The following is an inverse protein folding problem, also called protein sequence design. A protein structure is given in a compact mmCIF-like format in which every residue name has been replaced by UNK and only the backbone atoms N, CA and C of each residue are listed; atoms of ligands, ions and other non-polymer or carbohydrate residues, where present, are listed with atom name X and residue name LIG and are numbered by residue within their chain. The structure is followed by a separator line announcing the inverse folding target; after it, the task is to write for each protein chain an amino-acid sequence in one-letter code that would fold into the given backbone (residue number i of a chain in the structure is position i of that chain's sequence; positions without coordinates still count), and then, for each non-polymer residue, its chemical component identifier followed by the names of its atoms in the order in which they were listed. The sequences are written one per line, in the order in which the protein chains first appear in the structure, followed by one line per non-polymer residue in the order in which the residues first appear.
data_IF_725253383985
#
_entry.id   IF_725253383985
#
_cell.length_a   1.000
_cell.length_b   1.000
_cell.length_c   1.000
_cell.angle_alpha   90.00
_cell.angle_beta   90.00
_cell.angle_gamma   90.00
#
_symmetry.space_group_name_H-M   'P 1'
#
loop_
_entity.id
_entity.type
_entity.pdbx_description
1 polymer ?
#
# COMPACT_ATOMS: atom_id res chain seq x y z
N UNK A 1 -22.50 -56.32 35.48
CA UNK A 1 -22.86 -56.02 36.93
C UNK A 1 -24.46 -55.32 36.24
N UNK A 2 -25.34 -56.09 36.36
CA UNK A 2 -26.82 -55.17 35.42
C UNK A 2 -26.75 -54.01 36.40
N UNK A 3 -27.27 -52.53 36.31
CA UNK A 3 -27.64 -52.13 36.92
C UNK A 3 -29.50 -51.88 36.88
N UNK A 4 -29.78 -51.76 37.64
CA UNK A 4 -31.38 -51.55 37.85
C UNK A 4 -32.28 -50.62 36.71
N UNK A 5 -33.06 -50.83 36.64
CA UNK A 5 -34.24 -49.69 35.89
C UNK A 5 -34.11 -48.52 36.70
N UNK A 6 -34.37 -48.39 37.65
CA UNK A 6 -34.73 -47.43 38.83
C UNK A 6 -33.17 -46.54 38.66
N UNK A 7 -31.86 -47.08 39.05
CA UNK A 7 -30.85 -46.34 38.94
C UNK A 7 -30.37 -45.48 37.96
N UNK A 8 -30.99 -46.13 36.81
CA UNK A 8 -30.96 -45.44 35.31
C UNK A 8 -31.90 -43.99 35.07
N UNK A 9 -32.98 -44.70 35.24
CA UNK A 9 -34.11 -43.69 35.63
C UNK A 9 -33.57 -42.21 36.32
N UNK A 10 -33.01 -42.58 37.38
CA UNK A 10 -32.02 -41.72 38.53
C UNK A 10 -30.96 -40.94 37.77
N UNK A 11 -30.03 -41.78 37.00
CA UNK A 11 -28.87 -40.95 36.36
C UNK A 11 -29.19 -40.37 35.64
N UNK A 12 -30.88 -40.27 34.45
CA UNK A 12 -31.12 -39.53 33.35
C UNK A 12 -32.21 -38.71 33.51
N UNK A 13 -32.47 -38.71 35.23
CA UNK A 13 -33.49 -37.85 35.58
C UNK A 13 -33.41 -36.19 35.14
N UNK A 14 -32.25 -36.15 34.44
CA UNK A 14 -32.09 -34.37 34.42
C UNK A 14 -32.39 -33.93 32.93
N UNK A 15 -32.36 -35.14 31.90
CA UNK A 15 -32.88 -34.75 30.53
C UNK A 15 -34.06 -36.18 30.49
N UNK A 16 -34.93 -36.95 31.23
CA UNK A 16 -35.92 -37.21 31.23
C UNK A 16 -36.96 -36.65 31.58
N UNK A 17 -36.51 -35.17 32.86
CA UNK A 17 -37.77 -34.40 32.81
C UNK A 17 -37.57 -32.90 32.34
N UNK A 18 -36.94 -33.02 31.19
CA UNK A 18 -36.92 -31.44 30.65
C UNK A 18 -37.95 -31.43 29.34
N UNK A 19 -39.00 -30.74 29.92
CA UNK A 19 -40.49 -30.95 29.29
C UNK A 19 -40.39 -29.89 27.80
N UNK A 20 -39.00 -29.67 26.85
CA UNK A 20 -38.49 -29.08 25.70
C UNK A 20 -39.15 -29.63 24.28
N UNK A 21 -39.40 -31.32 24.60
CA UNK A 21 -39.74 -32.27 23.64
C UNK A 21 -40.46 -32.74 23.90
N UNK A 22 -41.71 -32.21 25.39
CA UNK A 22 -43.13 -33.48 25.46
C UNK A 22 -42.91 -34.20 26.95
N UNK A 23 -43.44 -34.21 27.71
CA UNK A 23 -43.44 -34.79 29.16
C UNK A 23 -43.83 -36.26 28.69
N UNK A 24 -43.10 -37.33 29.33
CA UNK A 24 -43.24 -38.91 29.44
C UNK A 24 -44.15 -39.17 30.75
N UNK A 25 -45.06 -39.52 30.01
CA UNK A 25 -46.06 -39.54 31.56
C UNK A 25 -45.88 -40.83 32.26
N UNK A 26 -45.15 -42.24 30.96
CA UNK A 26 -45.46 -43.43 31.73
C UNK A 26 -44.24 -44.11 32.17
N UNK A 27 -44.15 -44.34 33.30
CA UNK A 27 -43.28 -45.07 34.21
C UNK A 27 -42.03 -46.08 33.00
N UNK A 28 -42.57 -46.92 32.24
CA UNK A 28 -42.31 -47.96 31.77
C UNK A 28 -42.16 -47.23 30.36
N UNK A 29 -42.30 -46.53 29.56
CA UNK A 29 -41.74 -45.42 28.74
C UNK A 29 -39.94 -44.57 29.14
N UNK A 30 -40.33 -44.65 30.60
CA UNK A 30 -39.57 -43.56 31.02
C UNK A 30 -38.14 -44.69 31.50
N UNK A 31 -38.54 -45.55 31.77
CA UNK A 31 -37.11 -46.91 31.89
C UNK A 31 -36.91 -47.42 30.32
N UNK A 32 -37.92 -47.58 29.28
CA UNK A 32 -37.03 -48.03 28.02
C UNK A 32 -36.23 -46.52 27.63
N UNK A 33 -36.56 -45.45 27.48
CA UNK A 33 -35.93 -44.25 27.40
C UNK A 33 -34.58 -44.09 28.10
N UNK A 34 -34.46 -44.24 29.36
CA UNK A 34 -33.34 -44.52 30.04
C UNK A 34 -32.41 -45.43 29.65
N UNK A 35 -32.66 -46.64 29.59
CA UNK A 35 -32.22 -47.66 28.95
C UNK A 35 -31.61 -47.51 27.40
N UNK A 36 -32.24 -47.05 26.48
CA UNK A 36 -31.96 -46.68 25.62
C UNK A 36 -30.39 -45.54 25.62
N UNK A 37 -30.65 -44.48 26.20
CA UNK A 37 -29.84 -43.26 26.40
C UNK A 37 -28.45 -43.68 27.22
N UNK A 38 -29.00 -44.94 27.42
CA UNK A 38 -27.48 -45.84 28.35
C UNK A 38 -26.85 -46.12 26.98
N UNK A 39 -27.69 -47.34 26.40
CA UNK A 39 -26.98 -47.88 25.28
C UNK A 39 -26.17 -46.63 24.16
N UNK A 40 -27.06 -45.86 24.29
CA UNK A 40 -26.34 -44.69 23.03
C UNK A 40 -24.88 -44.12 23.79
N UNK A 41 -25.23 -43.67 25.10
CA UNK A 41 -23.80 -43.52 25.54
C UNK A 41 -22.79 -44.25 25.51
N UNK A 42 -23.38 -45.88 26.13
CA UNK A 42 -22.25 -46.78 25.38
C UNK A 42 -21.62 -47.12 24.38
N UNK A 43 -22.33 -46.93 23.27
CA UNK A 43 -22.00 -47.01 22.11
C UNK A 43 -21.04 -45.70 21.66
N UNK A 44 -21.31 -44.68 22.12
CA UNK A 44 -20.68 -43.02 21.87
C UNK A 44 -19.64 -43.64 22.66
N UNK A 45 -19.33 -43.83 23.64
CA UNK A 45 -18.08 -44.24 24.25
C UNK A 45 -17.52 -45.47 23.80
N UNK A 46 -18.07 -46.86 22.84
CA UNK A 46 -17.09 -47.83 22.15
C UNK A 46 -16.62 -47.29 20.86
N UNK A 47 -17.60 -46.28 20.18
CA UNK A 47 -16.94 -45.55 18.60
C UNK A 47 -15.81 -44.86 19.26
N UNK A 48 -16.01 -43.88 20.46
CA UNK A 48 -14.73 -42.88 20.75
C UNK A 48 -13.72 -44.03 21.02
N UNK A 49 -13.82 -44.87 21.56
CA UNK A 49 -12.16 -46.43 22.02
C UNK A 49 -12.27 -47.13 20.60
N UNK A 50 -13.01 -47.28 19.77
CA UNK A 50 -12.41 -47.45 18.42
C UNK A 50 -11.73 -46.48 17.40
N UNK A 51 -12.12 -45.65 17.76
CA UNK A 51 -11.86 -44.58 17.27
C UNK A 51 -9.60 -43.94 17.75
N UNK A 52 -9.96 -44.09 19.13
CA UNK A 52 -8.80 -44.19 19.73
C UNK A 52 -7.71 -44.40 19.32
N UNK A 53 -7.78 -46.20 18.91
CA UNK A 53 -7.12 -47.14 18.65
C UNK A 53 -5.49 -46.61 17.60
N UNK A 54 -6.40 -45.34 16.59
CA UNK A 54 -5.37 -44.80 16.18
C UNK A 54 -4.47 -43.58 16.45
N UNK A 55 -4.69 -43.43 17.51
CA UNK A 55 -3.96 -42.51 18.55
C UNK A 55 -2.97 -42.76 18.75
N UNK A 56 -1.68 -42.89 18.08
CA UNK A 56 -0.29 -42.91 19.20
C UNK A 56 0.29 -41.66 18.95
N UNK A 57 0.34 -40.94 19.77
CA UNK A 57 1.27 -39.64 20.59
C UNK A 57 1.23 -40.08 21.95
N UNK A 58 2.78 -40.85 22.18
CA UNK A 58 3.26 -40.75 23.55
C UNK A 58 3.04 -39.14 24.29
N UNK A 59 2.15 -38.99 24.80
CA UNK A 59 1.96 -38.23 26.01
C UNK A 59 3.46 -38.06 26.23
N UNK A 60 3.90 -36.43 26.80
CA UNK A 60 5.30 -36.17 27.28
C UNK A 60 5.09 -37.17 28.92
N UNK A 61 6.54 -37.70 28.94
CA UNK A 61 7.03 -38.63 30.14
C UNK A 61 6.48 -37.46 31.43
N UNK A 62 5.74 -37.83 32.58
CA UNK A 62 4.77 -37.23 33.50
C UNK A 62 3.75 -37.37 34.47
N UNK A 63 2.52 -38.38 33.76
CA UNK A 63 1.49 -38.35 34.92
C UNK A 63 1.50 -40.11 34.94
N UNK A 64 1.41 -40.80 36.09
CA UNK A 64 0.82 -41.94 36.63
C UNK A 64 -0.27 -42.25 36.16
N UNK A 65 0.58 -43.96 36.25
CA UNK A 65 -0.60 -45.03 36.46
C UNK A 65 -2.36 -45.23 37.37
N UNK A 66 -3.49 -44.88 36.86
CA UNK A 66 -4.53 -45.37 38.08
C UNK A 66 -5.60 -45.47 36.55
N UNK A 67 -6.54 -45.96 37.01
CA UNK A 67 -8.32 -46.38 36.36
C UNK A 67 -8.52 -44.89 36.28
N UNK A 68 -8.77 -43.90 35.93
CA UNK A 68 -9.24 -42.59 35.53
C UNK A 68 -9.69 -42.54 34.35
N UNK A 69 -10.80 -42.40 32.80
CA UNK A 69 -10.53 -41.63 32.07
C UNK A 69 -9.53 -40.45 31.65
N UNK A 70 -8.82 -40.76 31.14
CA UNK A 70 -8.34 -39.33 30.66
C UNK A 70 -8.98 -38.07 30.00
N UNK A 71 -9.43 -36.95 30.91
CA UNK A 71 -10.22 -36.12 30.15
C UNK A 71 -9.75 -35.96 29.17
N UNK A 72 -10.77 -35.38 28.03
CA UNK A 72 -10.57 -35.54 26.70
C UNK A 72 -9.88 -33.84 26.54
N UNK A 73 -8.34 -33.75 25.98
CA UNK A 73 -7.84 -32.18 26.69
C UNK A 73 -9.45 -31.03 25.58
N UNK A 74 -9.26 -30.13 26.46
CA UNK A 74 -10.24 -29.34 26.23
C UNK A 74 -9.55 -27.98 24.92
N UNK A 75 -9.33 -28.75 23.57
CA UNK A 75 -8.76 -28.10 22.62
C UNK A 75 -8.37 -26.90 22.61
N UNK A 76 -7.43 -25.84 22.58
CA UNK A 76 -7.04 -24.62 22.76
C UNK A 76 -7.44 -24.43 20.81
N UNK A 77 -8.27 -22.95 21.06
CA UNK A 77 -8.25 -22.51 19.76
C UNK A 77 -7.17 -22.16 19.01
N UNK A 78 -7.09 -22.28 17.64
CA UNK A 78 -6.44 -22.52 17.02
C UNK A 78 -5.83 -20.49 16.79
N UNK A 79 -4.38 -20.00 17.01
CA UNK A 79 -4.22 -18.71 16.37
C UNK A 79 -3.74 -18.49 15.01
N UNK A 80 -4.91 -17.61 14.53
CA UNK A 80 -4.09 -17.15 12.96
C UNK A 80 -3.10 -15.82 13.43
N UNK A 81 -1.81 -15.34 12.10
CA UNK A 81 -1.75 -14.70 11.94
C UNK A 81 -2.58 -13.60 11.32
N UNK A 82 -2.68 -12.06 11.63
CA UNK A 82 -3.14 -11.30 11.40
C UNK A 82 -2.58 -10.75 10.27
N UNK A 83 -3.77 -10.15 9.29
CA UNK A 83 -3.31 -9.30 7.67
C UNK A 83 -2.61 -8.14 8.00
N UNK A 84 -1.70 -7.51 7.49
CA UNK A 84 -1.23 -6.53 7.56
C UNK A 84 -2.13 -5.40 6.57
N UNK A 85 -2.42 -4.46 6.78
CA UNK A 85 -2.60 -3.14 6.31
C UNK A 85 -2.63 -2.88 5.30
N UNK A 86 -3.63 -2.59 4.13
CA UNK A 86 -3.00 -2.39 2.45
C UNK A 86 -2.79 -0.79 2.40
N UNK A 87 -2.09 0.04 1.89
CA UNK A 87 -1.77 1.43 1.59
C UNK A 87 -1.83 1.80 0.06
N UNK A 88 -1.51 0.84 -0.43
CA UNK A 88 -1.30 1.19 -2.02
C UNK A 88 -2.36 2.42 -2.76
N UNK A 89 -4.02 2.26 -2.55
CA UNK A 89 -5.08 2.85 -3.14
C UNK A 89 -4.75 4.01 -2.72
N UNK A 90 -4.24 4.68 -1.24
CA UNK A 90 -4.43 6.06 -1.39
C UNK A 90 -2.72 6.94 -1.57
N UNK A 91 -1.93 6.48 -2.20
CA UNK A 91 -0.58 6.95 -2.45
C UNK A 91 -0.56 6.77 -4.40
N UNK A 92 -1.43 6.04 -5.00
CA UNK A 92 -1.51 5.91 -6.35
C UNK A 92 -3.09 6.34 -7.24
N UNK A 93 -2.63 6.83 -8.05
CA UNK A 93 -4.13 6.57 -8.82
C UNK A 93 -4.46 5.95 -9.36
N UNK A 94 -5.92 5.08 -9.21
CA UNK A 94 -6.94 4.15 -9.91
C UNK A 94 -7.14 4.46 -11.23
N UNK A 95 -7.35 3.49 -12.20
CA UNK A 95 -7.79 3.48 -13.50
C UNK A 95 -8.18 2.49 -13.97
N UNK A 96 -9.59 2.08 -14.04
CA UNK A 96 -9.99 1.12 -14.00
C UNK A 96 -9.90 0.54 -15.72
N UNK A 97 -9.52 -0.42 -16.42
CA UNK A 97 -9.38 -0.52 -17.70
C UNK A 97 -10.83 -1.98 -18.23
N UNK A 98 -11.05 -1.36 -19.44
CA UNK A 98 -12.35 -2.05 -20.26
C UNK A 98 -11.58 -3.38 -21.23
N UNK A 99 -10.80 -2.75 -21.46
CA UNK A 99 -9.41 -3.87 -22.28
C UNK A 99 -7.85 -4.58 -22.13
N UNK A 100 -7.28 -5.01 -22.58
CA UNK A 100 -6.48 -5.76 -21.96
C UNK A 100 -5.26 -4.44 -21.69
N UNK A 101 -5.55 -3.86 -23.12
CA UNK A 101 -4.66 -2.54 -23.34
C UNK A 101 -5.48 -1.36 -23.14
N UNK A 102 -5.09 -0.70 -22.05
CA UNK A 102 -5.20 0.50 -22.23
C UNK A 102 -4.46 1.67 -22.68
N UNK A 103 -5.47 3.13 -23.61
CA UNK A 103 -3.87 4.02 -24.00
C UNK A 103 -4.47 4.82 -23.26
N UNK A 104 -3.17 5.95 -22.72
CA UNK A 104 -3.20 6.89 -22.08
C UNK A 104 -2.76 8.36 -22.88
N UNK A 105 -4.11 9.45 -23.11
CA UNK A 105 -3.11 10.42 -24.14
C UNK A 105 -2.61 11.41 -22.58
N UNK A 106 -2.05 12.34 -23.29
CA UNK A 106 -1.24 13.82 -22.71
C UNK A 106 -1.21 14.58 -23.81
N UNK A 107 -1.68 15.54 -23.36
CA UNK A 107 -1.57 16.94 -24.69
C UNK A 107 -0.28 17.34 -23.60
N UNK A 108 0.72 18.18 -25.13
CA UNK A 108 1.77 18.89 -24.40
C UNK A 108 1.97 20.01 -25.19
N UNK A 109 1.64 21.08 -24.79
CA UNK A 109 1.88 22.99 -25.52
C UNK A 109 3.59 22.63 -26.28
N UNK A 110 3.90 23.28 -27.21
CA UNK A 110 4.70 23.02 -27.77
C UNK A 110 5.40 24.69 -28.67
N UNK A 111 6.47 24.87 -27.99
CA UNK A 111 7.09 26.22 -28.69
C UNK A 111 6.97 26.10 -30.57
N UNK A 112 7.14 26.62 -31.51
CA UNK A 112 7.09 26.31 -32.78
C UNK A 112 5.55 25.65 -33.24
N UNK A 113 5.75 25.16 -34.48
CA UNK A 113 4.40 24.40 -35.23
C UNK A 113 4.17 22.95 -34.36
N UNK A 114 4.89 22.97 -33.39
CA UNK A 114 3.66 21.50 -32.70
C UNK A 114 4.55 20.34 -33.14
N UNK A 115 5.51 20.54 -32.64
CA UNK A 115 6.94 19.18 -32.80
C UNK A 115 7.31 18.83 -31.49
N UNK A 116 7.16 17.00 -31.73
CA UNK A 116 7.95 16.67 -30.19
C UNK A 116 9.22 17.13 -30.17
N UNK A 117 9.85 17.64 -31.32
CA UNK A 117 11.53 18.24 -31.08
C UNK A 117 11.80 19.00 -30.15
N UNK A 118 10.58 19.95 -30.22
CA UNK A 118 10.03 21.96 -29.50
C UNK A 118 10.05 21.56 -28.04
N UNK A 119 10.68 22.38 -27.75
CA UNK A 119 10.58 22.70 -26.19
C UNK A 119 9.27 23.10 -25.71
N UNK A 120 8.48 21.94 -24.82
CA UNK A 120 7.32 22.29 -24.37
C UNK A 120 7.11 23.93 -23.79
N UNK A 121 5.86 24.62 -23.70
CA UNK A 121 5.60 25.34 -23.11
C UNK A 121 4.83 24.78 -22.08
N UNK A 122 4.65 25.71 -20.82
CA UNK A 122 3.98 25.43 -19.59
C UNK A 122 4.72 24.60 -18.99
N UNK A 123 5.89 24.52 -18.45
CA UNK A 123 6.67 23.14 -18.14
C UNK A 123 7.43 24.39 -17.37
N UNK A 124 8.66 24.21 -18.38
CA UNK A 124 9.42 25.42 -17.47
C UNK A 124 9.19 26.78 -17.34
N UNK A 125 9.74 27.48 -17.72
CA UNK A 125 10.08 29.29 -17.11
C UNK A 125 9.39 29.38 -18.79
N UNK A 126 8.47 30.49 -19.06
CA UNK A 126 8.17 30.59 -20.16
C UNK A 126 9.18 31.68 -20.82
N UNK A 127 9.43 31.71 -22.32
CA UNK A 127 10.53 31.85 -22.89
C UNK A 127 9.88 33.74 -23.04
N UNK A 128 10.81 34.39 -22.60
CA UNK A 128 10.10 35.88 -22.70
C UNK A 128 10.29 36.44 -24.09
N UNK A 129 11.74 36.25 -25.30
CA UNK A 129 11.38 36.34 -26.00
C UNK A 129 11.12 36.26 -27.20
N UNK A 130 10.06 34.83 -27.12
CA UNK A 130 9.50 33.95 -28.14
C UNK A 130 9.00 34.62 -28.75
N UNK A 131 7.82 35.42 -27.84
CA UNK A 131 6.65 36.32 -28.93
C UNK A 131 7.11 37.78 -28.95
N UNK A 132 8.79 37.92 -29.22
CA UNK A 132 9.03 39.53 -29.18
C UNK A 132 10.67 39.52 -29.37
N UNK A 133 10.97 40.30 -29.08
CA UNK A 133 13.09 40.28 -29.04
C UNK A 133 13.42 40.22 -28.09
N UNK A 134 15.05 39.86 -28.42
CA UNK A 134 16.31 39.86 -27.76
C UNK A 134 16.72 38.22 -26.99
N UNK A 135 17.40 38.54 -25.52
CA UNK A 135 17.90 37.13 -25.38
C UNK A 135 17.03 37.00 -23.81
N UNK A 136 16.68 35.46 -23.96
CA UNK A 136 16.11 35.26 -22.67
C UNK A 136 16.81 33.80 -22.31
N UNK A 137 17.61 34.19 -21.02
CA UNK A 137 18.29 32.71 -20.21
C UNK A 137 17.06 32.16 -19.05
N UNK A 138 16.47 31.33 -19.43
CA UNK A 138 16.13 30.08 -19.30
C UNK A 138 16.44 29.38 -18.17
N UNK A 139 17.58 29.12 -17.77
CA UNK A 139 18.40 28.63 -16.77
C UNK A 139 18.62 29.51 -15.78
N UNK A 140 18.79 30.70 -15.81
CA UNK A 140 18.49 31.65 -14.77
C UNK A 140 17.36 32.77 -14.31
N UNK A 141 16.22 31.95 -13.74
CA UNK A 141 15.62 32.93 -13.39
C UNK A 141 15.54 34.09 -12.84
N UNK A 142 16.23 34.11 -12.25
CA UNK A 142 16.18 34.84 -11.19
C UNK A 142 17.44 35.88 -10.91
N UNK A 143 18.60 35.74 -11.75
CA UNK A 143 19.77 36.35 -12.35
C UNK A 143 20.71 35.32 -10.98
N UNK A 144 20.14 34.80 -10.01
CA UNK A 144 21.07 34.44 -9.03
C UNK A 144 21.34 33.09 -8.92
N UNK A 145 21.44 32.35 -9.95
CA UNK A 145 22.20 31.36 -10.40
C UNK A 145 23.48 31.34 -10.69
N UNK A 146 24.50 30.61 -9.71
CA UNK A 146 25.93 30.97 -10.18
C UNK A 146 26.81 31.64 -8.93
N UNK A 147 25.77 32.72 -8.45
CA UNK A 147 26.21 33.89 -7.15
C UNK A 147 26.77 32.88 -6.53
N UNK A 148 28.06 32.80 -6.18
CA UNK A 148 29.16 32.64 -4.80
C UNK A 148 29.04 33.54 -3.90
N UNK A 149 29.11 33.21 -2.92
CA UNK A 149 28.47 33.92 -1.37
C UNK A 149 29.70 35.13 -0.96
N UNK A 150 30.58 34.90 -2.16
CA UNK A 150 32.45 35.25 -1.97
C UNK A 150 33.01 36.26 -2.65
N UNK A 151 31.95 36.96 -3.48
CA UNK A 151 32.34 38.20 -3.81
C UNK A 151 31.35 39.16 -4.55
N UNK A 152 31.86 40.05 -4.10
CA UNK A 152 31.01 41.65 -4.45
C UNK A 152 28.49 41.50 -4.30
N UNK A 153 28.46 42.72 -4.12
CA UNK A 153 26.88 42.49 -3.85
C UNK A 153 26.33 41.57 -4.41
N UNK A 154 25.30 40.67 -4.49
CA UNK A 154 24.42 40.29 -5.13
C UNK A 154 23.50 40.41 -6.12
N UNK A 155 23.36 41.91 -6.06
CA UNK A 155 22.97 42.89 -6.99
C UNK A 155 23.73 42.95 -8.08
N UNK A 156 25.14 42.86 -8.11
CA UNK A 156 25.94 43.49 -8.67
C UNK A 156 26.41 42.35 -9.83
N UNK A 157 25.89 41.02 -9.67
CA UNK A 157 26.30 39.52 -10.31
C UNK A 157 25.04 39.20 -10.82
N UNK A 158 23.24 40.35 -10.91
CA UNK A 158 22.50 39.28 -11.12
C UNK A 158 22.32 40.08 -12.80
N UNK A 159 22.73 39.00 -13.55
CA UNK A 159 23.08 39.50 -15.06
C UNK A 159 21.53 38.04 -15.30
N UNK A 160 20.60 38.63 -15.40
CA UNK A 160 19.73 37.66 -16.12
C UNK A 160 18.87 38.49 -17.34
N UNK A 161 19.32 37.72 -18.65
CA UNK A 161 18.67 37.86 -20.30
C UNK A 161 17.30 37.89 -20.00
N UNK A 162 16.51 38.76 -19.83
CA UNK A 162 14.77 39.40 -20.38
C UNK A 162 14.65 39.66 -21.63
N UNK A 163 13.72 38.71 -22.12
CA UNK A 163 13.11 39.40 -24.07
C UNK A 163 12.12 40.42 -23.93
N UNK A 164 12.17 41.48 -24.22
CA UNK A 164 11.18 42.56 -24.83
C UNK A 164 10.14 42.37 -25.51
N UNK A 165 9.35 43.29 -25.69
CA UNK A 165 8.60 43.42 -26.96
C UNK A 165 9.59 44.08 -28.01
N UNK A 166 8.67 43.88 -29.05
CA UNK A 166 9.56 44.17 -30.37
C UNK A 166 8.65 45.91 -30.42
N UNK A 167 9.76 46.68 -31.04
CA UNK A 167 9.07 47.82 -31.79
C UNK A 167 7.79 47.92 -32.28
N UNK A 168 6.93 48.91 -32.53
CA UNK A 168 5.56 48.84 -33.44
C UNK A 168 5.69 48.59 -34.93
N UNK A 169 6.72 48.96 -35.50
CA UNK A 169 7.56 49.28 -36.48
C UNK A 169 7.97 47.57 -37.31
N UNK A 170 8.41 47.47 -36.45
CA UNK A 170 9.14 46.03 -36.49
C UNK A 170 7.33 44.86 -36.74
N UNK A 171 6.35 44.96 -35.73
CA UNK A 171 5.65 44.36 -35.65
C UNK A 171 4.39 44.46 -36.77
N UNK A 172 4.54 45.77 -37.25
CA UNK A 172 3.24 45.99 -38.48
C UNK A 172 3.64 45.50 -40.04
N UNK A 173 5.35 45.07 -39.46
CA UNK A 173 6.06 44.41 -40.86
C UNK A 173 6.05 42.59 -40.64
N UNK A 174 5.45 42.52 -39.60
CA UNK A 174 5.43 40.84 -39.43
C UNK A 174 4.73 40.16 -40.32
N UNK A 175 5.24 38.90 -40.99
CA UNK A 175 4.10 38.41 -42.32
C UNK A 175 4.55 38.95 -43.38
N UNK A 176 4.66 39.98 -43.55
CA UNK A 176 4.72 40.66 -44.81
C UNK A 176 6.03 40.01 -45.29
N UNK A 177 6.30 40.43 -47.32
CA UNK A 177 7.33 40.31 -48.02
C UNK A 177 8.39 41.06 -47.34
N UNK A 178 10.01 40.16 -46.63
CA UNK A 178 10.66 40.97 -46.00
C UNK A 178 10.47 41.52 -44.75
N UNK A 179 9.38 41.30 -44.21
CA UNK A 179 9.74 41.32 -42.59
C UNK A 179 9.74 40.23 -41.81
N UNK A 180 9.71 40.07 -40.16
CA UNK A 180 10.00 38.77 -39.84
C UNK A 180 8.42 38.01 -39.51
N UNK A 181 8.88 36.60 -39.29
CA UNK A 181 7.95 35.66 -39.46
C UNK A 181 7.10 35.85 -37.81
N UNK A 182 6.02 35.40 -37.67
CA UNK A 182 5.48 34.98 -36.62
C UNK A 182 5.81 33.77 -35.77
N UNK A 183 6.39 33.89 -35.12
CA UNK A 183 6.51 32.54 -34.28
C UNK A 183 5.40 32.04 -33.95
N UNK A 184 5.55 30.58 -33.90
CA UNK A 184 4.31 29.78 -34.07
C UNK A 184 4.10 29.12 -32.45
N UNK A 185 2.66 28.95 -32.14
CA UNK A 185 2.74 28.06 -31.45
C UNK A 185 1.94 26.74 -31.58
N UNK A 186 2.07 25.35 -31.13
CA UNK A 186 1.48 24.55 -31.34
C UNK A 186 1.13 23.04 -29.97
N UNK A 187 0.06 22.56 -30.04
CA UNK A 187 0.13 20.80 -29.55
C UNK A 187 0.59 19.82 -29.84
N UNK A 188 1.02 18.74 -29.16
CA UNK A 188 1.30 17.42 -29.83
C UNK A 188 0.52 16.75 -28.34
N UNK A 189 0.05 15.57 -29.35
CA UNK A 189 -1.13 14.36 -28.11
C UNK A 189 0.10 13.14 -28.53
N UNK A 190 0.21 13.19 -27.29
CA UNK A 190 1.00 11.80 -26.73
C UNK A 190 0.41 11.15 -26.13
N UNK A 191 0.79 9.81 -26.75
CA UNK A 191 -0.27 8.25 -26.11
C UNK A 191 1.06 7.56 -25.37
N UNK A 192 0.82 6.75 -24.46
CA UNK A 192 1.39 5.62 -23.34
C UNK A 192 0.40 4.62 -23.35
N UNK A 193 1.02 3.42 -23.73
CA UNK A 193 -0.06 2.34 -23.41
C UNK A 193 0.38 1.64 -22.37
N UNK A 194 -0.66 0.94 -21.55
CA UNK A 194 -0.51 0.12 -20.63
C UNK A 194 -1.21 -1.17 -20.99
N UNK A 195 -0.35 -1.91 -20.38
CA UNK A 195 -0.44 -3.52 -20.45
C UNK A 195 -0.91 -4.39 -19.58
N UNK A 196 -2.19 -5.16 -19.09
CA UNK A 196 -3.03 -5.81 -18.03
C UNK A 196 -1.79 -6.89 -17.94
N UNK A 197 -1.15 -7.33 -16.66
CA UNK A 197 -0.83 -8.27 -16.48
C UNK A 197 -1.26 -9.37 -15.51
N UNK A 198 -0.78 -10.32 -15.38
CA UNK A 198 -2.05 -11.19 -14.22
C UNK A 198 -1.49 -11.96 -13.57
N UNK A 199 -2.04 -12.27 -12.29
CA UNK A 199 -1.07 -12.52 -11.11
C UNK A 199 -2.08 -14.14 -10.87
N UNK A 200 -1.62 -15.05 -10.59
CA UNK A 200 -3.16 -16.39 -9.92
C UNK A 200 -1.94 -17.24 -8.51
N UNK A 201 -2.85 -17.28 -7.99
CA UNK A 201 -2.56 -18.72 -6.96
C UNK A 201 -3.51 -19.85 -7.22
N UNK A 202 -3.06 -20.86 -6.05
CA UNK A 202 -3.73 -22.31 -6.57
C UNK A 202 -3.67 -23.07 -5.09
N UNK A 203 -4.25 -23.54 -4.21
CA UNK A 203 -4.41 -24.59 -3.42
C UNK A 203 -5.17 -25.86 -3.85
N UNK A 204 -4.44 -26.72 -3.43
CA UNK A 204 -5.36 -28.15 -3.10
C UNK A 204 -4.92 -28.43 -1.51
N UNK A 205 -6.08 -29.13 -1.94
CA UNK A 205 -6.13 -30.05 -0.26
C UNK A 205 -7.11 -31.14 -0.68
N UNK A 206 -6.87 -32.47 0.45
CA UNK A 206 -7.73 -33.53 0.59
C UNK A 206 -8.79 -33.37 1.10
N UNK A 207 -9.48 -34.38 0.65
CA UNK A 207 -11.00 -34.45 1.47
C UNK A 207 -10.51 -34.93 2.85
N UNK A 208 -9.74 -35.84 3.09
CA UNK A 208 -9.35 -36.42 3.99
C UNK A 208 -8.79 -35.48 5.46
N UNK A 209 -8.03 -34.24 4.69
CA UNK A 209 -7.78 -33.38 5.02
C UNK A 209 -8.80 -32.23 5.64
N UNK A 210 -9.61 -32.40 5.12
CA UNK A 210 -10.54 -31.04 5.07
C UNK A 210 -11.69 -31.86 5.84
N UNK A 211 -11.74 -33.24 6.28
CA UNK A 211 -12.96 -34.10 6.98
C UNK A 211 -11.96 -34.13 8.28
N UNK A 212 -10.96 -33.94 8.91
CA UNK A 212 -9.63 -34.16 9.55
C UNK A 212 -9.71 -32.80 10.44
N UNK A 213 -9.93 -31.90 9.75
CA UNK A 213 -9.78 -30.54 10.23
C UNK A 213 -11.07 -29.70 10.76
N UNK A 214 -12.12 -29.97 9.85
CA UNK A 214 -13.81 -29.77 10.38
C UNK A 214 -14.33 -30.56 11.26
N UNK A 215 -13.64 -32.28 11.73
CA UNK A 215 -14.08 -32.97 12.63
C UNK A 215 -13.55 -32.84 14.14
N UNK A 216 -12.08 -32.19 13.80
CA UNK A 216 -11.31 -31.61 14.97
C UNK A 216 -11.57 -30.05 15.53
N UNK A 217 -11.18 -29.00 14.74
CA UNK A 217 -11.17 -27.98 14.58
C UNK A 217 -12.41 -27.04 14.42
N UNK A 218 -13.87 -27.52 13.50
CA UNK A 218 -15.13 -27.35 13.30
C UNK A 218 -14.41 -26.00 12.21
N UNK A 219 -13.41 -25.94 11.93
CA UNK A 219 -12.83 -25.63 10.70
C UNK A 219 -13.40 -25.62 8.92
N UNK A 220 -13.58 -24.97 8.07
CA UNK A 220 -13.95 -25.40 6.50
C UNK A 220 -12.66 -24.78 5.64
N UNK A 221 -11.74 -25.99 5.78
CA UNK A 221 -10.31 -26.17 4.64
C UNK A 221 -10.75 -25.28 3.51
N UNK A 222 -11.81 -25.38 2.42
CA UNK A 222 -12.22 -24.65 1.74
C UNK A 222 -11.89 -22.85 2.10
N UNK A 223 -13.31 -22.46 2.80
CA UNK A 223 -12.73 -21.56 3.32
C UNK A 223 -11.84 -20.81 4.23
N UNK A 224 -11.08 -21.55 4.78
CA UNK A 224 -9.58 -21.13 5.18
C UNK A 224 -8.29 -20.51 3.72
N UNK A 225 -8.29 -22.02 3.20
CA UNK A 225 -7.55 -21.68 1.88
C UNK A 225 -8.22 -20.29 0.93
N UNK A 226 -9.40 -20.38 0.70
CA UNK A 226 -9.99 -18.86 0.16
C UNK A 226 -9.38 -17.41 0.66
N UNK A 227 -9.76 -17.92 1.88
CA UNK A 227 -8.75 -16.59 2.61
C UNK A 227 -7.42 -15.90 2.53
N UNK A 228 -7.04 -17.20 2.30
CA UNK A 228 -5.07 -17.21 2.68
C UNK A 228 -4.69 -16.45 1.16
N UNK A 229 -5.01 -17.16 0.02
CA UNK A 229 -5.25 -17.23 -1.36
C UNK A 229 -5.41 -15.25 -1.70
N UNK A 230 -6.60 -15.00 -1.27
CA UNK A 230 -7.16 -14.04 -1.82
C UNK A 230 -6.45 -12.67 -1.22
N UNK A 231 -5.68 -12.91 0.03
CA UNK A 231 -5.47 -11.81 0.84
C UNK A 231 -3.67 -11.77 0.70
N UNK A 232 -3.52 -13.01 0.32
CA UNK A 232 -1.74 -12.64 -0.40
C UNK A 232 -1.77 -11.96 -1.48
N UNK A 233 -2.69 -12.22 -2.63
CA UNK A 233 -2.49 -11.63 -3.54
C UNK A 233 -2.67 -10.43 -3.46
N UNK A 234 -3.71 -9.59 -2.98
CA UNK A 234 -3.80 -8.56 -2.40
C UNK A 234 -2.96 -7.68 -1.96
N UNK A 235 -1.85 -8.30 -0.58
CA UNK A 235 -0.72 -8.02 -0.49
C UNK A 235 0.45 -7.94 -1.41
N UNK A 236 0.21 -8.71 -2.28
CA UNK A 236 1.51 -9.01 -3.67
C UNK A 236 1.26 -7.97 -4.19
N UNK A 237 -0.06 -7.47 -4.58
CA UNK A 237 -0.87 -6.15 -5.59
C UNK A 237 0.13 -5.00 -4.58
N UNK A 238 -0.09 -4.64 -3.37
CA UNK A 238 -0.05 -3.73 -2.78
C UNK A 238 1.61 -3.09 -2.51
N UNK A 239 2.07 -4.68 -2.24
CA UNK A 239 3.32 -4.15 -2.24
C UNK A 239 4.52 -4.14 -3.56
N UNK A 240 3.79 -4.48 -5.03
CA UNK A 240 4.50 -4.48 -5.78
C UNK A 240 3.92 -2.85 -6.46
N UNK A 241 3.06 -1.86 -5.87
CA UNK A 241 2.67 -0.71 -5.93
C UNK A 241 3.81 0.24 -5.18
N UNK A 242 4.03 -0.08 -3.85
CA UNK A 242 5.15 0.54 -3.10
C UNK A 242 6.41 0.46 -3.82
N UNK A 243 6.74 -0.25 -4.18
CA UNK A 243 8.12 -0.90 -4.35
C UNK A 243 8.37 -0.20 -5.94
N UNK A 244 7.42 0.08 -6.79
CA UNK A 244 7.12 0.64 -7.95
C UNK A 244 7.13 1.98 -7.51
N UNK A 245 6.74 2.96 -6.25
CA UNK A 245 6.36 4.17 -6.23
C UNK A 245 7.89 4.21 -5.65
N UNK A 246 8.94 3.46 -4.79
CA UNK A 246 10.18 3.80 -4.41
C UNK A 246 11.35 3.70 -5.13
N UNK A 247 11.07 2.68 -6.20
CA UNK A 247 12.10 3.01 -6.91
C UNK A 247 12.04 3.69 -8.14
N UNK A 248 10.94 4.39 -8.71
CA UNK A 248 10.59 5.32 -9.44
C UNK A 248 11.07 7.26 -8.90
N UNK A 249 10.72 7.10 -7.72
CA UNK A 249 11.43 8.35 -6.46
C UNK A 249 12.56 9.06 -7.23
N UNK A 250 12.67 10.11 -7.35
CA UNK A 250 13.64 10.81 -7.37
C UNK A 250 14.23 11.09 -6.09
N UNK A 251 15.81 10.87 -6.17
CA UNK A 251 16.38 11.25 -4.66
C UNK A 251 16.09 12.39 -4.29
N UNK A 252 15.94 12.73 -2.77
CA UNK A 252 15.49 14.08 -2.34
C UNK A 252 16.95 14.54 -1.70
N UNK A 253 16.90 15.35 -0.50
CA UNK A 253 18.12 15.71 0.21
C UNK A 253 19.10 16.02 -0.54
N UNK A 254 19.35 17.09 -1.80
CA UNK A 254 20.12 17.38 -2.76
C UNK A 254 20.41 18.64 -2.72
N UNK A 255 20.12 19.44 -1.55
CA UNK A 255 20.72 20.86 -1.18
C UNK A 255 21.88 21.37 -0.35
N UNK A 256 22.46 22.12 -0.76
CA UNK A 256 23.79 22.14 -0.58
C UNK A 256 23.73 22.32 1.18
N UNK A 257 22.72 21.82 2.37
CA UNK A 257 23.13 22.15 3.40
C UNK A 257 23.31 20.56 4.27
N UNK A 258 22.71 19.56 3.17
CA UNK A 258 23.51 18.04 3.45
C UNK A 258 24.52 18.13 3.72
N UNK A 259 25.05 17.18 3.96
CA UNK A 259 26.32 16.63 4.15
C UNK A 259 26.33 15.76 3.09
N UNK A 260 25.24 14.92 3.24
CA UNK A 260 25.46 13.71 2.16
C UNK A 260 24.32 13.62 0.89
N UNK A 261 24.17 13.83 -0.19
CA UNK A 261 22.84 13.64 -0.93
C UNK A 261 22.26 12.47 -0.90
N UNK A 262 20.79 13.01 -0.79
CA UNK A 262 20.23 11.64 -0.37
C UNK A 262 19.90 11.18 0.83
N UNK A 263 20.80 11.42 1.88
CA UNK A 263 20.78 11.00 3.45
C UNK A 263 20.31 12.40 3.73
N UNK A 264 19.89 11.83 5.15
CA UNK A 264 19.71 13.16 6.16
C UNK A 264 19.41 12.56 7.83
N UNK A 265 20.92 13.05 8.07
CA UNK A 265 21.33 12.93 9.07
C UNK A 265 21.39 13.82 10.06
N UNK A 266 19.93 13.30 11.37
CA UNK A 266 19.69 14.06 12.53
C UNK A 266 21.15 14.82 13.51
N UNK A 267 22.31 14.14 12.94
CA UNK A 267 22.91 14.61 13.91
C UNK A 267 24.08 15.72 12.93
N UNK A 268 23.94 15.82 11.96
CA UNK A 268 25.04 16.59 11.12
C UNK A 268 24.10 17.92 10.34
N UNK A 269 23.22 17.47 10.05
CA UNK A 269 22.55 18.34 9.22
C UNK A 269 21.08 18.74 9.95
N UNK A 270 20.98 18.08 10.96
CA UNK A 270 19.57 19.09 11.56
C UNK A 270 20.25 19.72 13.18
N UNK A 271 20.05 21.29 13.19
CA UNK A 271 20.45 22.12 14.29
C UNK A 271 19.49 21.78 15.55
N UNK A 272 20.08 21.06 16.84
CA UNK A 272 19.34 21.28 18.30
C UNK A 272 19.74 20.55 18.79
N UNK A 273 19.58 21.26 19.95
CA UNK A 273 20.45 20.60 21.20
C UNK A 273 19.85 19.76 21.66
N UNK A 274 18.40 19.65 21.59
CA UNK A 274 17.54 18.50 21.91
C UNK A 274 17.20 17.75 20.85
N UNK A 275 16.90 16.49 21.10
CA UNK A 275 16.27 15.48 19.81
C UNK A 275 14.69 15.86 19.42
N UNK A 276 13.95 16.72 20.18
CA UNK A 276 12.52 17.25 19.35
C UNK A 276 12.76 18.73 19.11
N UNK A 277 14.19 18.87 19.08
CA UNK A 277 15.01 20.20 17.58
C UNK A 277 15.04 19.81 16.57
N UNK A 278 15.85 18.56 16.47
CA UNK A 278 16.29 18.00 15.42
C UNK A 278 14.88 17.17 14.28
N UNK A 279 13.71 16.83 15.16
CA UNK A 279 12.66 16.09 14.38
C UNK A 279 12.17 17.47 14.04
N UNK A 280 11.94 18.42 14.61
CA UNK A 280 11.72 19.18 13.70
C UNK A 280 12.22 20.06 12.34
N UNK A 281 13.87 19.91 12.34
CA UNK A 281 14.68 19.85 11.30
C UNK A 281 14.43 19.45 10.20
N UNK A 282 14.08 17.54 10.58
CA UNK A 282 13.61 16.68 9.27
C UNK A 282 12.47 17.00 9.11
N UNK A 283 10.92 17.54 9.89
CA UNK A 283 9.66 18.14 9.09
C UNK A 283 10.08 18.95 8.15
N UNK A 284 11.27 20.18 8.64
CA UNK A 284 11.51 21.13 7.19
C UNK A 284 11.94 21.35 6.36
N UNK A 285 12.50 19.43 6.26
CA UNK A 285 13.44 19.58 5.44
C UNK A 285 12.21 18.36 4.23
N UNK A 286 10.93 17.54 5.34
CA UNK A 286 10.08 16.85 4.23
C UNK A 286 9.20 18.15 3.35
N UNK A 287 9.20 19.63 4.18
CA UNK A 287 8.44 20.63 3.26
C UNK A 287 9.26 21.02 2.56
N UNK A 288 10.39 21.13 2.51
CA UNK A 288 11.57 21.36 1.00
C UNK A 288 11.07 20.34 -0.11
N UNK A 289 10.85 19.14 0.30
CA UNK A 289 10.84 18.38 -0.81
C UNK A 289 9.32 18.11 -1.40
N UNK A 290 8.52 18.47 -0.41
CA UNK A 290 7.52 19.37 -0.78
C UNK A 290 6.86 19.93 -1.71
N UNK A 291 8.24 21.16 -1.18
CA UNK A 291 8.07 22.42 -2.68
C UNK A 291 8.67 22.13 -3.96
N UNK A 292 9.38 21.21 -4.08
CA UNK A 292 10.26 20.83 -5.19
C UNK A 292 9.15 20.27 -5.76
N UNK A 293 8.84 18.99 -5.52
CA UNK A 293 7.75 18.07 -6.00
C UNK A 293 6.53 19.42 -6.69
N UNK A 294 6.14 20.06 -6.34
CA UNK A 294 5.27 21.31 -6.42
C UNK A 294 5.72 22.24 -7.52
N UNK A 295 7.47 22.30 -7.64
CA UNK A 295 8.05 23.42 -8.68
C UNK A 295 7.82 22.53 -10.20
N UNK A 296 8.65 21.08 -10.08
CA UNK A 296 8.76 20.31 -11.25
C UNK A 296 7.23 19.23 -11.43
N UNK A 297 6.51 19.22 -11.06
CA UNK A 297 5.45 19.11 -11.67
C UNK A 297 4.01 19.98 -11.69
N UNK A 298 3.93 20.99 -11.42
CA UNK A 298 3.37 22.14 -11.47
C UNK A 298 1.71 21.49 -10.53
N UNK A 299 1.73 20.86 -10.43
CA UNK A 299 0.33 20.38 -9.84
C UNK A 299 0.06 20.71 -8.50
N UNK A 300 1.07 20.65 -7.65
CA UNK A 300 0.78 20.64 -6.39
C UNK A 300 2.08 20.61 -5.01
N UNK A 301 1.92 20.75 -4.29
CA UNK A 301 2.80 20.70 -3.31
C UNK A 301 2.45 18.83 -2.26
N UNK A 302 3.54 18.32 -2.01
CA UNK A 302 3.39 16.50 -1.98
C UNK A 302 2.93 16.80 -0.68
N UNK A 303 2.19 15.77 -1.27
CA UNK A 303 1.12 15.92 0.05
C UNK A 303 0.41 14.32 0.66
N UNK A 304 1.44 13.00 0.30
CA UNK A 304 1.26 12.12 1.08
C UNK A 304 3.17 11.72 1.57
N UNK A 305 3.44 11.28 2.23
CA UNK A 305 4.44 10.24 2.88
C UNK A 305 4.21 8.71 3.35
N UNK A 306 5.18 8.02 2.66
CA UNK A 306 5.31 7.20 3.04
C UNK A 306 7.39 6.81 3.98
N UNK A 307 7.07 6.16 5.36
CA UNK A 307 8.32 6.17 6.07
C UNK A 307 8.19 4.77 6.44
N UNK A 308 9.43 4.81 7.59
CA UNK A 308 9.47 3.59 8.66
C UNK A 308 8.97 3.98 9.69
N UNK A 309 8.52 2.91 10.77
CA UNK A 309 8.23 3.30 11.94
C UNK A 309 9.00 3.68 12.38
N UNK A 310 10.23 3.93 12.90
CA UNK A 310 11.41 4.68 13.64
C UNK A 310 10.89 6.15 13.08
N UNK A 311 11.22 6.24 12.01
CA UNK A 311 10.90 7.83 11.41
C UNK A 311 9.15 8.28 11.87
N UNK A 312 8.21 7.30 11.68
CA UNK A 312 7.00 8.07 11.94
C UNK A 312 7.11 8.48 13.55
N UNK A 313 7.02 7.17 13.97
CA UNK A 313 7.87 7.74 16.04
C UNK A 313 8.47 8.96 15.98
N UNK A 314 9.57 9.34 15.03
CA UNK A 314 10.17 10.90 15.36
C UNK A 314 9.41 11.85 15.15
N UNK A 315 8.56 11.75 14.15
CA UNK A 315 7.38 12.72 13.78
C UNK A 315 6.41 12.98 14.38
N UNK A 316 5.64 12.06 15.21
CA UNK A 316 5.07 12.22 16.40
C UNK A 316 5.92 12.37 17.36
N UNK A 317 7.17 12.64 17.65
CA UNK A 317 7.82 13.11 18.93
C UNK A 317 8.04 14.48 18.66
N UNK A 318 8.02 15.01 17.20
CA UNK A 318 7.78 16.41 16.93
C UNK A 318 7.21 17.02 17.25
N UNK A 319 5.81 16.81 17.80
CA UNK A 319 4.49 17.20 17.93
C UNK A 319 4.01 17.97 17.02
N UNK A 320 4.26 17.54 15.59
CA UNK A 320 3.41 17.75 14.43
C UNK A 320 2.55 17.20 13.94
N UNK A 321 2.88 16.44 14.15
CA UNK A 321 1.56 15.09 13.45
C UNK A 321 0.40 14.95 14.41
N UNK A 322 -0.56 15.25 13.67
CA UNK A 322 -2.16 14.66 14.25
C UNK A 322 -2.28 13.81 13.64
N UNK A 323 -3.63 13.64 14.63
CA UNK A 323 -5.00 12.39 13.85
C UNK A 323 -5.85 12.90 13.99
N UNK A 324 -6.27 13.61 12.87
CA UNK A 324 -7.40 13.32 12.39
C UNK A 324 -8.56 12.08 12.23
N UNK A 325 -9.82 12.37 13.18
CA UNK A 325 -10.26 13.61 13.72
C UNK A 325 -10.50 13.65 15.34
N UNK A 326 -9.71 14.24 15.71
CA UNK A 326 -9.83 15.16 17.29
C UNK A 326 -10.53 14.40 18.16
N UNK A 327 -10.40 12.91 18.45
CA UNK A 327 -11.17 12.38 19.41
C UNK A 327 -9.65 11.05 20.15
N UNK A 328 -8.60 11.15 19.56
CA UNK A 328 -7.56 10.29 19.78
C UNK A 328 -6.89 10.97 20.23
N UNK A 329 -6.20 11.30 21.10
CA UNK A 329 -4.70 11.94 21.96
C UNK A 329 -3.98 11.06 21.65
N UNK A 330 -4.00 9.79 21.59
CA UNK A 330 -2.70 8.45 21.59
C UNK A 330 -2.67 8.16 20.03
N UNK A 331 -1.58 8.88 19.63
CA UNK A 331 -1.38 7.99 18.23
C UNK A 331 -0.50 6.88 18.64
N UNK A 332 -1.09 5.70 18.05
CA UNK A 332 -0.66 4.41 17.93
C UNK A 332 0.23 4.78 16.68
N UNK A 333 1.32 4.80 16.81
CA UNK A 333 2.28 4.23 15.93
C UNK A 333 2.76 3.10 15.88
N UNK A 334 2.21 2.39 15.39
CA UNK A 334 2.11 0.57 14.79
C UNK A 334 2.08 -0.54 14.32
N UNK A 335 3.58 -0.94 13.74
CA UNK A 335 3.06 -1.83 12.14
C UNK A 335 2.00 -2.69 12.00
N UNK A 336 1.31 -3.26 13.31
CA UNK A 336 0.51 -4.05 13.24
C UNK A 336 -1.05 -3.59 13.23
N UNK A 337 -1.44 -2.25 13.61
CA UNK A 337 -2.64 -1.61 14.18
C UNK A 337 -3.05 -1.06 12.50
N UNK A 338 -2.09 -0.03 12.63
CA UNK A 338 -3.24 0.74 11.58
C UNK A 338 -1.84 1.34 11.06
N UNK A 339 -1.62 1.54 8.97
CA UNK A 339 -0.23 1.89 8.85
C UNK A 339 -0.82 3.60 8.68
N UNK A 340 -1.60 4.10 8.51
CA UNK A 340 -1.96 5.36 8.35
C UNK A 340 -1.53 6.00 10.06
N UNK A 341 -0.67 6.62 9.97
CA UNK A 341 -0.01 7.30 11.56
C UNK A 341 -1.14 9.05 11.20
N UNK A 342 -1.02 9.44 10.54
CA UNK A 342 -2.03 10.50 11.02
C UNK A 342 -1.09 11.77 9.49
N UNK A 343 -1.90 13.18 10.03
CA UNK A 343 -1.58 13.98 8.74
C UNK A 343 -0.62 15.15 9.77
N UNK A 344 0.62 15.26 8.99
CA UNK A 344 1.84 16.33 9.31
C UNK A 344 1.27 17.56 8.84
N UNK A 345 1.49 18.46 10.09
CA UNK A 345 1.04 19.87 9.35
C UNK A 345 -0.66 20.36 8.85
N UNK A 346 -1.22 19.31 9.51
CA UNK A 346 -2.58 18.91 8.94
C UNK A 346 -2.61 18.59 7.71
N UNK A 347 -1.80 18.13 6.80
CA UNK A 347 -1.69 18.60 5.44
C UNK A 347 -1.44 17.35 4.72
N UNK A 348 -0.31 16.86 5.26
CA UNK A 348 1.05 15.49 4.49
C UNK A 348 -0.24 14.38 5.29
N UNK A 349 -0.43 13.50 4.81
CA UNK A 349 -0.82 12.18 5.21
C UNK A 349 0.19 11.24 5.23
N UNK A 350 0.83 10.85 6.80
CA UNK A 350 2.02 10.16 6.81
C UNK A 350 1.35 8.50 7.32
N UNK A 351 1.72 7.74 6.12
CA UNK A 351 1.76 6.37 5.99
C UNK A 351 2.76 5.43 6.61
N UNK A 352 2.71 4.38 7.35
CA UNK A 352 4.23 3.64 7.75
C UNK A 352 4.31 2.41 6.58
N UNK A 353 5.49 2.00 5.81
CA UNK A 353 5.60 0.69 5.40
C UNK A 353 6.16 -0.56 6.37
N UNK A 354 5.36 -1.06 7.17
CA UNK A 354 5.69 -2.40 7.77
C UNK A 354 7.21 -3.00 7.38
N UNK A 355 7.32 -3.42 5.90
CA UNK A 355 8.80 -3.91 5.84
C UNK A 355 9.89 -3.29 5.68
N UNK A 356 9.61 -1.75 5.92
CA UNK A 356 10.81 -1.17 5.84
C UNK A 356 12.03 -1.63 6.67
N UNK A 357 13.26 -1.87 6.07
CA UNK A 357 14.32 -2.86 7.10
C UNK A 357 15.53 -1.42 7.32
N UNK A 358 15.40 -0.42 6.96
CA UNK A 358 16.20 1.06 6.92
C UNK A 358 15.03 1.92 6.78
N UNK A 359 15.42 3.26 7.73
CA UNK A 359 14.96 4.50 8.23
C UNK A 359 15.07 4.87 6.65
N UNK A 360 13.77 5.38 5.94
CA UNK A 360 13.83 6.28 4.80
C UNK A 360 12.69 7.23 4.87
N UNK A 361 12.28 7.77 4.00
CA UNK A 361 10.99 8.66 3.69
C UNK A 361 10.71 8.75 2.28
N UNK A 362 9.70 8.52 1.73
CA UNK A 362 9.16 8.43 0.44
C UNK A 362 7.93 9.64 0.63
N UNK A 363 8.40 10.79 -0.09
CA UNK A 363 7.43 11.95 -0.31
C UNK A 363 7.06 12.32 -1.61
N UNK A 364 5.49 12.37 -1.50
CA UNK A 364 4.65 11.60 -2.86
C UNK A 364 3.47 13.13 -3.07
N UNK A 365 2.74 13.29 -4.19
CA UNK A 365 2.14 13.57 -4.61
C UNK A 365 0.91 13.45 -5.11
N UNK A 366 -0.12 13.45 -4.75
CA UNK A 366 -1.36 12.67 -5.31
C UNK A 366 -2.65 14.22 -4.92
N UNK A 367 -2.93 14.09 -6.63
CA UNK A 367 -4.58 15.26 -6.55
C UNK A 367 -5.52 14.89 -6.20
N UNK A 368 -6.60 15.32 -5.95
CA UNK A 368 -8.27 14.99 -5.69
C UNK A 368 -8.45 14.46 -6.94
N UNK A 369 -8.04 14.42 -8.00
CA UNK A 369 -8.56 13.99 -9.62
C UNK A 369 -7.71 12.58 -9.83
N UNK A 370 -7.85 11.29 -10.37
CA UNK A 370 -7.92 10.12 -9.95
C UNK A 370 -6.54 10.17 -11.21
N UNK A 371 -6.36 11.33 -11.77
CA UNK A 371 -5.63 11.35 -13.09
C UNK A 371 -4.31 12.11 -12.60
N UNK A 372 -4.28 12.61 -11.64
CA UNK A 372 -3.13 13.63 -10.67
C UNK A 372 -2.67 12.59 -9.77
N UNK A 373 -1.93 11.76 -10.67
CA UNK A 373 -0.81 11.09 -9.91
C UNK A 373 0.08 10.72 -10.24
N UNK A 374 1.80 10.49 -9.37
CA UNK A 374 2.69 9.67 -10.64
C UNK A 374 2.37 8.56 -11.13
N UNK A 375 2.20 7.79 -10.78
CA UNK A 375 1.90 6.09 -10.56
C UNK A 375 0.46 5.65 -10.78
N UNK A 376 -0.49 4.95 -11.68
CA UNK A 376 -1.73 4.67 -12.08
C UNK A 376 -1.63 3.02 -11.71
N UNK A 377 -2.27 2.74 -11.11
CA UNK A 377 -2.59 0.98 -10.80
C UNK A 377 -4.33 0.88 -11.73
N UNK A 378 -3.96 0.20 -12.59
CA UNK A 378 -5.39 0.06 -13.47
C UNK A 378 -5.89 -1.36 -13.30
N UNK A 379 -7.01 -1.49 -12.66
CA UNK A 379 -7.37 -2.73 -12.69
C UNK A 379 -8.13 -3.53 -13.88
N UNK A 380 -7.86 -4.30 -14.44
CA UNK A 380 -8.66 -5.36 -15.29
C UNK A 380 -9.99 -6.04 -14.87
N UNK A 381 -8.88 -7.40 -14.49
CA UNK A 381 -10.33 -8.34 -14.16
C UNK A 381 -10.12 -8.28 -12.92
N UNK A 382 -10.84 -8.20 -11.81
CA UNK A 382 -10.94 -8.38 -10.39
C UNK A 382 -10.45 -9.85 -9.70
N UNK A 383 -10.19 -10.21 -8.36
CA UNK A 383 -10.06 -11.21 -8.05
C UNK A 383 -11.05 -12.10 -8.45
N UNK A 384 -11.08 -12.89 -9.40
CA UNK A 384 -11.39 -14.11 -10.04
C UNK A 384 -11.40 -15.33 -9.13
N UNK A 385 -12.31 -16.12 -8.37
CA UNK A 385 -12.19 -17.42 -7.60
C UNK A 385 -12.46 -18.56 -8.66
N UNK A 386 -12.09 -19.72 -8.62
CA UNK A 386 -11.65 -20.80 -9.81
C UNK A 386 -12.20 -21.83 -9.30
N UNK A 387 -12.91 -22.66 -8.77
CA UNK A 387 -12.46 -24.28 -8.68
C UNK A 387 -12.95 -25.33 -9.93
N UNK A 388 -12.12 -26.17 -9.47
CA UNK A 388 -11.92 -27.53 -10.08
C UNK A 388 -11.48 -28.69 -9.23
N UNK A 389 -12.05 -29.90 -9.90
CA UNK A 389 -11.31 -31.06 -9.13
C UNK A 389 -10.55 -31.68 -10.10
N UNK A 390 -9.39 -32.30 -9.83
CA UNK A 390 -8.44 -33.27 -10.66
C UNK A 390 -9.20 -34.15 -11.07
N UNK A 391 -8.61 -34.56 -11.96
CA UNK A 391 -9.41 -35.64 -12.55
C UNK A 391 -8.88 -37.21 -12.24
N UNK A 392 -7.75 -36.61 -12.09
CA UNK A 392 -6.55 -38.23 -11.33
C UNK A 392 -7.07 -38.46 -10.07
N UNK A 393 -7.27 -37.62 -9.19
CA UNK A 393 -6.92 -37.77 -7.75
C UNK A 393 -8.69 -37.53 -7.04
N UNK A 394 -9.55 -36.76 -8.27
CA UNK A 394 -10.47 -36.17 -7.46
C UNK A 394 -10.65 -35.24 -5.95
N UNK A 395 -9.23 -34.55 -5.71
CA UNK A 395 -9.23 -33.58 -5.25
C UNK A 395 -9.48 -32.46 -5.31
N UNK A 396 -10.23 -31.42 -4.33
CA UNK A 396 -10.57 -30.42 -4.81
C UNK A 396 -9.21 -29.40 -5.18
N UNK A 397 -9.62 -28.16 -5.60
CA UNK A 397 -8.75 -27.68 -5.91
C UNK A 397 -9.16 -26.08 -6.24
N UNK A 398 -8.85 -25.24 -5.23
CA UNK A 398 -9.46 -23.69 -5.70
C UNK A 398 -8.01 -22.98 -6.11
N UNK A 399 -8.69 -21.78 -7.02
CA UNK A 399 -7.47 -20.77 -7.53
C UNK A 399 -8.03 -19.70 -7.10
N UNK A 400 -7.59 -18.77 -7.35
CA UNK A 400 -7.52 -17.06 -7.58
C UNK A 400 -6.69 -16.51 -9.12
N UNK A 401 -7.40 -15.43 -9.71
CA UNK A 401 -6.55 -15.01 -11.10
C UNK A 401 -7.20 -13.18 -10.89
N UNK A 402 -6.09 -12.54 -11.11
CA UNK A 402 -6.33 -11.38 -11.31
C UNK A 402 -5.65 -10.82 -12.66
N UNK A 403 -5.96 -9.43 -13.04
CA UNK A 403 -5.38 -8.92 -13.90
C UNK A 403 -5.32 -7.89 -14.09
N UNK A 404 -4.31 -6.97 -14.14
CA UNK A 404 -4.36 -5.35 -14.07
C UNK A 404 -2.80 -5.22 -14.35
N UNK A 405 -2.70 -3.93 -14.55
CA UNK A 405 -1.68 -2.66 -15.23
C UNK A 405 -1.54 -1.30 -14.72
N UNK A 406 0.57 -1.15 -14.46
CA UNK A 406 0.65 -0.23 -14.17
C UNK A 406 1.65 0.73 -15.30
N UNK A 407 1.28 1.72 -14.91
CA UNK A 407 1.89 2.85 -15.44
C UNK A 407 1.80 4.22 -15.13
N UNK A 408 3.19 5.04 -14.85
CA UNK A 408 3.36 6.18 -14.53
C UNK A 408 2.51 7.19 -15.26
N UNK A 409 2.51 8.57 -14.99
CA UNK A 409 1.50 9.57 -15.26
C UNK A 409 2.79 9.87 -16.89
N UNK A 410 2.02 10.16 -17.86
CA UNK A 410 2.35 10.37 -19.45
C UNK A 410 3.44 11.92 -19.35
N UNK A 411 3.34 12.56 -18.03
CA UNK A 411 4.13 14.10 -17.82
C UNK A 411 5.15 13.91 -17.01
N UNK A 412 6.02 12.52 -16.74
CA UNK A 412 6.89 11.61 -15.97
C UNK A 412 7.78 11.26 -17.43
N UNK A 413 8.82 12.20 -17.71
CA UNK A 413 10.22 12.00 -18.15
C UNK A 413 9.73 11.20 -19.80
N UNK A 414 10.91 10.62 -20.46
CA UNK A 414 10.32 9.78 -21.56
C UNK A 414 10.08 8.72 -21.27
N UNK A 415 8.65 7.48 -21.71
CA UNK A 415 8.28 6.91 -21.54
C UNK A 415 8.62 5.24 -21.97
N UNK A 416 9.35 4.33 -21.08
CA UNK A 416 9.50 3.36 -21.90
C UNK A 416 8.56 2.57 -22.48
N UNK A 417 8.95 1.27 -22.78
CA UNK A 417 7.59 0.80 -23.94
C UNK A 417 6.65 -0.20 -22.78
N UNK A 418 7.09 -0.44 -21.61
CA UNK A 418 6.13 -1.12 -20.47
C UNK A 418 5.27 0.01 -19.75
N UNK A 419 5.17 1.37 -19.83
CA UNK A 419 4.10 2.23 -19.81
C UNK A 419 4.80 2.58 -18.26
N UNK A 420 5.84 2.28 -17.34
CA UNK A 420 6.13 2.67 -16.20
C UNK A 420 7.46 3.71 -16.45
N UNK A 421 7.52 4.66 -15.78
CA UNK A 421 9.13 5.77 -15.66
C UNK A 421 9.99 4.93 -15.53
N UNK A 422 11.72 5.25 -15.75
CA UNK A 422 12.58 4.94 -15.44
C UNK A 422 13.14 5.09 -13.86
N UNK A 423 13.72 4.16 -13.61
CA UNK A 423 14.45 4.10 -12.24
C UNK A 423 14.69 5.39 -11.49
N UNK A 424 14.23 6.64 -10.29
CA UNK A 424 14.71 7.29 -10.20
C UNK A 424 14.11 8.56 -11.19
N UNK A 425 13.18 8.44 -12.00
CA UNK A 425 12.55 9.86 -13.22
C UNK A 425 11.80 10.20 -12.51
N UNK A 426 11.00 9.76 -11.78
CA UNK A 426 9.63 10.20 -11.25
C UNK A 426 9.65 11.58 -10.27
N UNK A 427 8.61 12.66 -11.23
CA UNK A 427 8.99 13.90 -10.35
C UNK A 427 7.97 13.98 -9.55
N UNK A 428 6.66 13.07 -9.36
CA UNK A 428 5.79 13.09 -8.13
C UNK A 428 6.43 12.36 -6.83
N UNK A 429 7.27 11.62 -7.09
CA UNK A 429 7.88 11.54 -5.49
C UNK A 429 9.59 11.52 -5.80
N UNK A 430 9.38 11.69 -4.16
CA UNK A 430 11.02 11.67 -3.26
C UNK A 430 11.24 11.17 -2.43
N UNK A 431 12.51 10.46 -2.77
CA UNK A 431 12.79 9.27 -1.65
C UNK A 431 14.44 9.54 -0.94
N UNK A 432 14.48 9.27 0.09
CA UNK A 432 15.35 9.77 0.80
C UNK A 432 15.69 9.13 1.99
N UNK A 433 16.48 8.98 2.53
CA UNK A 433 17.51 8.02 3.67
C UNK A 433 17.49 8.67 4.68
N UNK A 434 16.81 8.43 6.20
CA UNK A 434 17.15 9.11 7.14
C UNK A 434 18.02 8.31 8.21
N UNK A 435 19.11 8.81 8.66
CA UNK A 435 20.60 8.25 9.62
C UNK A 435 20.05 8.99 10.92
N UNK A 436 20.44 8.06 11.68
CA UNK A 436 21.11 8.17 13.36
C UNK A 436 19.87 9.16 14.30
N UNK A 437 18.88 8.95 14.15
CA UNK A 437 17.50 9.41 14.70
C UNK A 437 17.78 9.09 16.36
N UNK A 438 18.07 8.15 16.42
CA UNK A 438 18.72 8.39 18.67
C UNK A 438 19.83 8.05 18.55
N UNK A 439 20.83 8.50 18.44
CA UNK A 439 22.47 8.35 18.42
C UNK A 439 22.96 9.71 18.74
#
# INVERSE_FOLDING_TARGET
MQQSYDQLIEKWSPVLNESSAGEIKDHHRKAVTAAILENQEKAMSEARQAESGFMTEAAPAGANTGSIGTWDPVLISLVRRAMPNLIAYDVCGVQPMNGPTGLIFAMKSRYGAGSTSSREALFNEAETNFSGVGTHDSDNVSGFNGIAPSGDSADDLRAGGTGTGDTTANMEAYGSSGGAAFEEMGFTIEKQTVTAKSRALKAEYSLELAQDLKAIHGLDAETELANILSTEILAEINREVIRTINSQAKTGCLQANVTKNGIFNLSSDADGRWSAEKFKGLVVQIDRECNVIAKETRRGKGNVVICSSDVATALSASGLLDYSPAMSTQLQVDDTGNTFAGTLNGRIKVYIDPYAQTDYITVGYKGTNTYDSGVFYCPYVPLQMVKAVGEDTFQPKIGFKTRYGMASNPYVGSTPTDGLAAAKSNQYYRIFRVDNILT
#
